data_IF_807965520743
#
_entry.id   IF_807965520743
#
_cell.length_a   1.000
_cell.length_b   1.000
_cell.length_c   1.000
_cell.angle_alpha   90.00
_cell.angle_beta   90.00
_cell.angle_gamma   90.00
#
_symmetry.space_group_name_H-M   'P 1'
#
loop_
_entity.id
_entity.type
_entity.pdbx_description
1 polymer ?
#
# COMPACT_ATOMS: atom_id res chain seq x y z
N UNK A 1 -18.64 2.58 0.13
CA UNK A 1 -18.79 1.40 1.13
C UNK A 1 -16.99 1.09 0.79
N UNK A 2 -17.21 0.66 2.34
CA UNK A 2 -15.79 0.02 1.99
C UNK A 2 -15.40 -1.26 1.36
N UNK A 3 -14.92 -1.81 1.00
CA UNK A 3 -14.55 -3.07 0.18
C UNK A 3 -13.99 -4.04 1.04
N UNK A 4 -14.42 -5.23 0.74
CA UNK A 4 -13.51 -6.38 1.38
C UNK A 4 -12.42 -6.76 1.16
N UNK A 5 -11.06 -6.81 2.10
CA UNK A 5 -9.98 -6.84 1.79
C UNK A 5 -9.99 -8.50 1.37
N UNK A 6 -9.05 -8.53 0.20
CA UNK A 6 -9.19 -9.99 -0.33
C UNK A 6 -7.96 -10.83 -0.01
N UNK A 7 -8.00 -11.64 0.65
CA UNK A 7 -6.91 -12.37 1.87
C UNK A 7 -7.28 -14.05 1.34
N UNK A 8 -6.18 -14.89 1.71
CA UNK A 8 -6.03 -16.31 1.33
C UNK A 8 -4.97 -16.74 2.46
N UNK A 9 -5.35 -17.99 2.99
CA UNK A 9 -4.89 -18.90 3.74
C UNK A 9 -3.63 -19.12 2.87
N UNK A 10 -2.53 -19.09 2.55
CA UNK A 10 -1.52 -19.70 1.69
C UNK A 10 -0.95 -21.17 1.73
N UNK A 11 -1.50 -21.53 3.29
CA UNK A 11 -1.11 -22.90 3.49
C UNK A 11 -2.29 -24.08 2.82
N UNK A 12 -3.42 -23.83 2.49
CA UNK A 12 -4.50 -24.13 2.18
C UNK A 12 -5.33 -23.32 0.82
N UNK A 13 -4.72 -22.34 0.15
CA UNK A 13 -5.81 -21.82 -0.88
C UNK A 13 -4.27 -21.36 -1.93
N UNK A 14 -4.51 -21.42 -3.10
CA UNK A 14 -4.31 -20.52 -4.02
C UNK A 14 -3.77 -19.00 -3.83
N UNK A 15 -2.82 -18.30 -4.09
CA UNK A 15 -2.74 -16.88 -4.18
C UNK A 15 -3.72 -16.14 -5.03
N UNK A 16 -4.94 -15.47 -4.92
CA UNK A 16 -5.81 -14.57 -5.99
C UNK A 16 -4.94 -13.75 -6.45
N UNK A 17 -5.21 -14.48 -8.13
CA UNK A 17 -4.54 -13.73 -9.13
C UNK A 17 -4.41 -12.09 -8.78
N UNK A 18 -5.52 -11.69 -8.88
CA UNK A 18 -5.39 -9.72 -8.46
C UNK A 18 -4.34 -9.50 -7.56
N UNK A 19 -4.19 -10.30 -6.50
CA UNK A 19 -2.37 -9.71 -5.74
C UNK A 19 -1.94 -9.55 -6.61
N UNK A 20 -1.18 -11.26 -7.38
CA UNK A 20 0.01 -11.14 -8.48
C UNK A 20 0.01 -10.32 -9.40
N UNK A 21 -0.94 -9.90 -9.90
CA UNK A 21 -1.15 -9.57 -11.59
C UNK A 21 -0.20 -7.51 -11.53
N UNK A 22 -0.11 -7.71 -12.18
CA UNK A 22 0.83 -6.30 -12.65
C UNK A 22 -0.42 -5.13 -12.80
N UNK A 23 -0.43 -4.51 -11.98
CA UNK A 23 -1.13 -3.25 -11.17
C UNK A 23 -1.20 -2.00 -12.83
N UNK A 24 -2.57 -1.30 -13.31
CA UNK A 24 -2.51 -0.64 -14.49
C UNK A 24 -1.79 1.08 -14.02
N UNK A 25 -1.31 1.77 -14.47
CA UNK A 25 -1.37 2.73 -14.32
C UNK A 25 -2.36 3.65 -14.38
N UNK A 26 -2.66 4.75 -13.46
CA UNK A 26 -3.72 5.71 -13.50
C UNK A 26 -3.27 6.84 -14.28
N UNK A 27 -4.39 6.82 -15.76
CA UNK A 27 -3.64 7.85 -16.70
C UNK A 27 -4.82 9.01 -16.21
N UNK A 28 -6.00 9.51 -16.08
CA UNK A 28 -6.38 10.57 -15.53
C UNK A 28 -7.09 10.13 -13.97
N UNK A 29 -6.43 11.34 -13.13
CA UNK A 29 -6.57 11.09 -11.30
C UNK A 29 -7.97 11.64 -10.97
N UNK A 30 -8.82 12.53 -12.28
CA UNK A 30 -9.82 12.82 -11.84
C UNK A 30 -11.22 12.11 -11.97
N UNK A 31 -10.85 10.82 -13.27
CA UNK A 31 -11.98 10.17 -13.28
C UNK A 31 -12.70 9.59 -12.42
N UNK A 32 -13.79 9.21 -12.49
CA UNK A 32 -14.99 9.05 -11.52
C UNK A 32 -13.99 7.94 -10.90
N UNK A 33 -13.66 6.64 -11.74
CA UNK A 33 -13.44 5.17 -11.35
C UNK A 33 -11.90 5.52 -10.41
N UNK A 34 -10.81 6.46 -11.00
CA UNK A 34 -9.87 6.62 -9.76
C UNK A 34 -10.15 6.94 -8.22
N UNK A 35 -10.95 8.17 -8.51
CA UNK A 35 -11.72 8.77 -7.09
C UNK A 35 -12.41 7.53 -6.15
N UNK A 36 -12.92 7.12 -7.02
CA UNK A 36 -13.68 5.56 -6.57
C UNK A 36 -12.82 4.85 -5.28
N UNK A 37 -11.88 4.67 -6.32
CA UNK A 37 -11.16 3.42 -5.60
C UNK A 37 -9.75 4.12 -4.44
N UNK A 38 -10.03 5.19 -4.57
CA UNK A 38 -8.97 6.33 -3.47
C UNK A 38 -9.93 6.39 -2.55
N UNK A 39 -10.99 6.87 -2.46
CA UNK A 39 -12.39 6.34 -1.91
C UNK A 39 -12.58 5.28 -0.82
N UNK A 40 -12.51 4.32 -1.33
CA UNK A 40 -12.65 3.15 -0.72
C UNK A 40 -11.29 2.45 -0.45
N UNK A 41 -10.12 2.93 -0.65
CA UNK A 41 -8.80 2.75 0.13
C UNK A 41 -8.64 3.45 1.53
N UNK A 42 -9.12 4.31 1.28
CA UNK A 42 -9.47 5.31 2.27
C UNK A 42 -10.23 4.48 3.53
N UNK A 43 -11.45 4.37 3.05
CA UNK A 43 -12.69 3.38 3.91
C UNK A 43 -12.27 2.29 4.28
N UNK A 44 -11.78 1.42 3.79
CA UNK A 44 -11.01 -0.06 4.17
C UNK A 44 -10.12 0.20 5.47
N UNK A 45 -8.76 1.22 4.79
CA UNK A 45 -8.11 1.64 5.76
C UNK A 45 -8.55 2.02 7.14
N UNK A 46 -9.71 2.94 7.46
CA UNK A 46 -10.14 3.41 8.48
C UNK A 46 -11.28 2.39 9.22
N UNK A 47 -11.35 1.05 8.57
CA UNK A 47 -11.95 0.09 9.10
C UNK A 47 -11.38 -0.87 10.06
N UNK A 48 -10.10 -0.91 8.80
CA UNK A 48 -8.33 -1.68 9.91
C UNK A 48 -8.17 -0.92 11.27
N UNK A 49 -8.22 0.22 11.03
CA UNK A 49 -7.44 0.78 11.89
C UNK A 49 -8.37 0.90 13.35
N UNK A 50 -9.36 1.11 12.95
CA UNK A 50 -10.90 0.84 14.22
C UNK A 50 -10.94 -0.41 14.65
N UNK A 51 -10.51 -1.81 13.89
CA UNK A 51 -10.37 -2.86 14.31
C UNK A 51 -9.64 -3.42 14.95
N UNK A 52 -8.02 -2.68 14.45
CA UNK A 52 -7.20 -3.48 14.97
C UNK A 52 -6.36 -2.75 15.85
N UNK A 53 -7.00 -1.20 15.94
CA UNK A 53 -6.16 -0.16 16.61
C UNK A 53 -4.62 0.31 16.62
N UNK A 54 -4.78 -0.18 15.39
CA UNK A 54 -3.01 0.43 14.81
C UNK A 54 -3.64 1.77 13.89
N UNK A 55 -2.49 2.58 14.57
CA UNK A 55 -2.42 4.37 14.08
C UNK A 55 -1.82 4.70 12.84
N UNK A 56 -0.31 3.80 12.41
CA UNK A 56 0.53 4.15 11.98
C UNK A 56 1.30 2.97 11.14
N UNK A 57 1.97 2.93 10.38
CA UNK A 57 2.64 2.01 10.20
C UNK A 57 2.00 0.85 9.07
N UNK A 58 0.33 1.18 8.38
CA UNK A 58 -0.50 0.27 8.09
C UNK A 58 -0.60 0.76 6.90
N UNK A 59 -0.87 0.32 5.27
CA UNK A 59 -1.46 0.02 4.35
C UNK A 59 -2.03 -0.71 3.63
N UNK A 60 -2.90 -0.19 2.63
CA UNK A 60 -3.12 -0.75 1.79
C UNK A 60 -3.14 -0.41 0.44
N UNK A 61 -2.76 -1.39 -0.67
CA UNK A 61 -2.87 -1.36 -2.27
C UNK A 61 -4.05 -1.35 -3.02
N UNK A 62 -4.32 -1.12 -3.86
CA UNK A 62 -5.70 -0.83 -4.95
C UNK A 62 -5.95 -2.85 -4.72
N UNK A 63 -5.33 -3.77 -5.18
CA UNK A 63 -5.14 -5.16 -5.94
C UNK A 63 -5.83 -5.27 -4.31
N UNK A 64 -6.14 -5.31 -3.31
CA UNK A 64 -6.08 -5.91 -1.99
C UNK A 64 -7.82 -5.60 -1.74
N UNK A 65 -7.90 -4.36 -2.59
CA UNK A 65 -9.53 -4.41 -2.22
C UNK A 65 -10.40 -4.96 -4.12
N UNK A 66 -9.70 -5.52 -4.18
CA UNK A 66 -9.90 -5.86 -6.28
C UNK A 66 -10.08 -4.90 -7.08
N UNK A 67 -9.17 -3.61 -7.39
CA UNK A 67 -8.89 -3.04 -8.37
C UNK A 67 -7.57 -3.36 -8.47
N UNK A 68 -7.71 -3.44 -9.99
CA UNK A 68 -6.12 -3.23 -10.80
C UNK A 68 -5.44 -2.03 -11.01
N UNK A 69 -5.64 -1.14 -10.46
CA UNK A 69 -4.97 0.47 -10.60
C UNK A 69 -3.81 0.50 -9.68
N UNK A 70 -2.75 1.28 -9.92
CA UNK A 70 -1.60 1.41 -9.48
C UNK A 70 -1.70 2.36 -8.26
N UNK A 71 -2.84 2.22 -7.46
CA UNK A 71 -3.02 3.48 -6.30
C UNK A 71 -2.73 2.28 -4.51
N UNK A 72 -2.04 3.24 -3.68
CA UNK A 72 -1.94 2.53 -3.03
C UNK A 72 -2.26 4.10 -1.60
N UNK A 73 -2.36 3.39 -0.07
CA UNK A 73 -2.93 4.66 0.97
C UNK A 73 -2.00 3.92 2.11
N UNK A 74 -1.13 5.09 2.63
CA UNK A 74 -0.31 4.80 4.23
C UNK A 74 -0.60 5.68 4.95
N UNK A 75 -1.30 4.76 6.32
CA UNK A 75 -1.25 5.75 7.09
C UNK A 75 0.09 5.86 8.25
N UNK A 76 0.78 7.19 8.29
CA UNK A 76 1.93 7.53 8.96
C UNK A 76 0.95 8.18 10.54
N UNK A 77 2.19 8.36 11.30
CA UNK A 77 1.69 9.17 12.74
C UNK A 77 1.04 10.12 12.50
N UNK A 78 1.06 11.29 11.56
CA UNK A 78 0.48 12.56 11.36
C UNK A 78 -0.17 12.79 10.49
N UNK A 79 -0.17 11.55 9.44
CA UNK A 79 -1.02 12.02 8.43
C UNK A 79 -1.18 10.65 7.44
N UNK A 80 -1.98 10.63 6.54
CA UNK A 80 -2.55 9.87 5.63
C UNK A 80 -1.74 10.10 4.56
N UNK A 81 -1.20 9.08 3.20
CA UNK A 81 -0.45 9.81 2.29
C UNK A 81 -1.31 8.54 1.30
N UNK A 82 -1.39 9.49 0.24
CA UNK A 82 -2.53 8.60 -0.94
C UNK A 82 -0.94 8.37 -2.30
N UNK A 83 -0.92 7.72 -2.77
CA UNK A 83 0.43 7.35 -3.39
C UNK A 83 -0.67 6.72 -5.14
N UNK A 84 -0.36 7.74 -5.56
CA UNK A 84 -0.91 7.38 -7.53
C UNK A 84 0.35 7.34 -8.24
N UNK A 85 0.65 6.08 -8.83
CA UNK A 85 1.44 5.76 -9.72
C UNK A 85 3.08 5.78 -9.19
N UNK A 86 2.87 4.71 -8.13
CA UNK A 86 3.99 4.57 -7.37
C UNK A 86 5.26 4.23 -7.63
N UNK A 87 6.74 4.77 -7.74
CA UNK A 87 7.83 4.08 -7.93
C UNK A 87 8.76 4.16 -7.70
N UNK A 88 9.47 3.24 -6.81
CA UNK A 88 10.77 3.16 -6.37
C UNK A 88 11.89 3.58 -7.58
N UNK A 89 13.01 4.56 -7.33
CA UNK A 89 13.02 5.29 -7.79
C UNK A 89 14.75 5.32 -7.14
N UNK A 90 15.23 5.26 -5.94
CA UNK A 90 16.76 4.86 -5.53
C UNK A 90 16.55 3.50 -4.35
N UNK A 91 17.10 2.82 -4.75
CA UNK A 91 17.65 1.71 -3.07
C UNK A 91 18.53 1.54 -2.58
N UNK A 92 18.60 1.73 -1.25
CA UNK A 92 20.22 1.17 -0.86
C UNK A 92 20.85 0.08 -1.17
N UNK A 93 22.28 -0.30 -1.27
CA UNK A 93 22.65 -1.46 -1.38
C UNK A 93 22.76 -2.57 -0.52
N UNK A 94 22.89 -2.00 0.87
CA UNK A 94 23.11 -2.54 1.75
C UNK A 94 21.21 -2.73 2.27
N UNK A 95 20.75 -4.50 2.90
CA UNK A 95 19.64 -4.73 3.53
C UNK A 95 19.56 -4.92 4.48
N UNK A 96 18.20 -5.22 5.03
CA UNK A 96 17.88 -5.49 6.38
C UNK A 96 16.73 -6.66 6.09
N UNK A 97 16.58 -7.68 7.59
CA UNK A 97 15.72 -8.15 6.97
C UNK A 97 14.45 -8.73 8.17
N UNK A 98 12.96 -8.35 7.94
CA UNK A 98 12.47 -7.51 8.78
C UNK A 98 11.04 -8.44 8.43
N UNK A 99 10.34 -8.82 9.71
CA UNK A 99 9.32 -9.77 9.80
C UNK A 99 7.92 -8.69 9.49
N UNK A 100 7.35 -9.28 8.46
CA UNK A 100 6.47 -8.67 7.34
C UNK A 100 5.04 -9.03 7.28
N UNK A 101 4.12 -8.78 7.82
CA UNK A 101 2.88 -9.31 7.99
C UNK A 101 1.67 -8.70 6.24
N UNK A 102 0.69 -8.62 6.66
CA UNK A 102 0.09 -8.57 5.05
C UNK A 102 -1.91 -8.70 5.90
N UNK A 103 -2.64 -7.73 5.82
CA UNK A 103 -3.86 -8.07 5.27
C UNK A 103 -4.61 -8.69 4.37
N UNK A 104 -3.65 -9.27 3.33
CA UNK A 104 -4.14 -10.51 2.27
C UNK A 104 -3.91 -11.97 2.90
N UNK A 105 -2.61 -11.52 3.60
CA UNK A 105 -2.12 -13.00 3.68
C UNK A 105 -2.16 -13.76 5.48
N UNK A 106 -3.58 -14.63 5.58
CA UNK A 106 -4.25 -14.89 6.86
C UNK A 106 -3.32 -15.65 7.75
N UNK A 107 -3.41 -14.77 8.79
CA UNK A 107 -2.27 -15.72 9.96
C UNK A 107 -0.97 -16.07 9.60
N UNK A 108 -0.29 -15.54 8.75
CA UNK A 108 1.11 -15.61 8.06
C UNK A 108 1.62 -14.35 7.90
N UNK A 109 2.96 -14.39 8.86
CA UNK A 109 4.29 -13.20 8.27
C UNK A 109 5.28 -13.89 7.83
N UNK A 110 6.22 -12.95 7.45
CA UNK A 110 7.05 -13.79 6.96
C UNK A 110 8.51 -12.47 7.15
N UNK A 111 9.55 -13.82 7.35
CA UNK A 111 11.06 -12.84 7.69
C UNK A 111 11.43 -11.87 5.59
N UNK A 112 10.97 -10.80 5.20
CA UNK A 112 11.57 -10.49 4.35
C UNK A 112 12.70 -9.44 3.96
N UNK A 113 13.54 -10.05 3.30
CA UNK A 113 14.91 -9.14 3.45
C UNK A 113 14.32 -7.64 1.89
N UNK A 114 15.19 -6.65 2.64
CA UNK A 114 14.38 -5.61 1.66
C UNK A 114 15.77 -3.97 1.71
N UNK A 115 16.30 -3.52 1.17
CA UNK A 115 16.73 -2.71 1.03
C UNK A 115 16.60 -1.56 2.33
N UNK A 116 17.77 -1.63 2.94
CA UNK A 116 17.40 -0.69 4.00
C UNK A 116 16.87 1.06 3.90
N UNK A 117 16.65 1.72 2.50
CA UNK A 117 16.33 3.01 2.31
C UNK A 117 16.40 2.78 0.80
N UNK A 118 15.03 3.14 0.73
CA UNK A 118 14.35 3.47 -0.45
C UNK A 118 14.18 4.94 -0.73
N UNK A 119 14.06 5.41 -1.99
CA UNK A 119 12.82 6.61 -2.41
C UNK A 119 11.86 6.58 -3.13
N UNK A 120 11.06 6.70 -3.23
CA UNK A 120 9.42 6.81 -4.02
C UNK A 120 9.21 7.88 -4.33
N UNK A 121 8.78 7.72 -5.41
CA UNK A 121 8.58 9.10 -6.33
C UNK A 121 6.90 8.55 -7.04
N UNK A 122 5.56 9.42 -6.65
CA UNK A 122 4.66 9.09 -7.09
C UNK A 122 4.05 10.84 -7.20
N UNK A 123 2.47 10.46 -7.73
CA UNK A 123 1.64 11.38 -7.60
C UNK A 123 0.67 11.46 -6.23
N UNK A 124 0.22 12.52 -5.82
CA UNK A 124 -0.96 12.91 -4.88
C UNK A 124 -2.24 12.90 -5.19
N UNK A 125 -3.39 12.97 -4.55
CA UNK A 125 -4.46 12.87 -5.00
C UNK A 125 -4.84 14.10 -5.26
N UNK A 126 -4.01 15.15 -5.57
CA UNK A 126 -4.26 16.54 -6.58
C UNK A 126 -3.46 16.34 -7.96
N UNK A 127 -2.21 15.14 -8.20
CA UNK A 127 -2.27 14.89 -8.56
C UNK A 127 -0.47 15.93 -9.26
N UNK A 128 0.19 16.19 -8.06
CA UNK A 128 0.54 16.92 -8.26
C UNK A 128 2.34 15.96 -7.61
N UNK A 129 3.31 16.00 -7.75
CA UNK A 129 4.70 15.18 -8.05
C UNK A 129 5.23 15.10 -6.73
N UNK A 130 5.75 13.99 -6.16
CA UNK A 130 6.08 13.75 -4.49
C UNK A 130 6.81 12.59 -4.63
N UNK A 131 7.70 13.13 -3.52
CA UNK A 131 8.90 11.80 -3.04
C UNK A 131 8.85 11.65 -1.89
N UNK A 132 8.84 10.27 -1.21
CA UNK A 132 9.25 9.71 0.04
C UNK A 132 10.17 8.60 0.03
N UNK A 133 10.88 9.40 0.95
CA UNK A 133 12.09 8.06 2.00
C UNK A 133 11.95 7.83 2.96
N UNK A 134 12.41 6.08 3.38
CA UNK A 134 12.14 5.12 3.63
C UNK A 134 13.54 4.81 4.28
N UNK A 135 13.86 4.85 5.68
CA UNK A 135 13.39 5.61 6.59
C UNK A 135 13.45 7.05 6.63
N UNK A 136 12.80 7.81 7.04
CA UNK A 136 12.76 9.32 7.09
C UNK A 136 14.11 9.92 7.37
N UNK A 137 15.12 10.60 6.79
CA UNK A 137 15.98 11.32 7.57
C UNK A 137 15.40 11.97 8.64
N UNK A 138 16.15 11.57 10.00
CA UNK A 138 15.59 11.98 11.13
C UNK A 138 14.59 11.56 11.95
N UNK A 139 13.96 10.43 11.81
CA UNK A 139 13.50 9.08 12.53
C UNK A 139 14.66 8.63 13.17
N UNK A 140 15.33 9.16 14.20
CA UNK A 140 15.39 8.63 15.31
C UNK A 140 14.47 7.90 16.16
#
# INVERSE_FOLDING_TARGET
>A
MARKIISYNPLKQKRPSILGKKTKRVSDISSKVTQKVIFELNDSLDRLITKYGILNGIGLAAPQINSNLRIAVIQLPKKRVVMINPKVIKKSKDSAVSAICCFSVQRYCGNIEHPKRIKIFYLDEKGKKRTYSVPKKNSV
#
